data_IF_258816663178
#
_entry.id   IF_258816663178
#
_cell.length_a   1.000
_cell.length_b   1.000
_cell.length_c   1.000
_cell.angle_alpha   90.00
_cell.angle_beta   90.00
_cell.angle_gamma   90.00
#
_symmetry.space_group_name_H-M   'P 1'
#
loop_
_entity.id
_entity.type
_entity.pdbx_description
1 polymer ?
#
# COMPACT_ATOMS: atom_id res chain seq x y z
N UNK A 1 15.93 -17.24 -15.98
CA UNK A 1 15.88 -15.56 -15.73
C UNK A 1 15.00 -15.67 -14.40
N UNK A 2 14.45 -16.77 -13.58
CA UNK A 2 13.68 -16.94 -12.17
C UNK A 2 14.70 -16.95 -11.00
N UNK A 3 16.09 -17.10 -10.82
CA UNK A 3 17.14 -17.33 -9.95
C UNK A 3 17.76 -15.88 -9.52
N UNK A 4 17.72 -15.37 -10.56
CA UNK A 4 18.29 -13.64 -10.50
C UNK A 4 17.42 -12.91 -9.65
N UNK A 5 15.92 -12.88 -9.95
CA UNK A 5 15.16 -12.26 -9.36
C UNK A 5 15.03 -12.11 -8.15
N UNK A 6 15.05 -13.26 -7.20
CA UNK A 6 15.17 -14.17 -6.17
C UNK A 6 15.92 -14.03 -5.09
N UNK A 7 17.06 -14.31 -6.03
CA UNK A 7 18.51 -13.46 -5.50
C UNK A 7 17.94 -12.15 -4.74
N UNK A 8 17.92 -11.51 -6.00
CA UNK A 8 18.15 -9.70 -5.99
C UNK A 8 16.67 -9.48 -4.58
N UNK A 9 15.54 -10.05 -4.55
CA UNK A 9 14.35 -9.81 -3.66
C UNK A 9 15.55 -10.40 -2.46
N UNK A 10 15.85 -11.09 -2.27
CA UNK A 10 16.22 -11.85 -0.86
C UNK A 10 17.27 -10.76 -0.31
N UNK A 11 18.49 -10.50 -1.45
CA UNK A 11 19.26 -9.46 -0.56
C UNK A 11 18.45 -8.22 -0.17
N UNK A 12 17.62 -7.56 -1.09
CA UNK A 12 17.12 -6.41 -0.61
C UNK A 12 16.25 -6.51 0.09
N UNK A 13 15.60 -7.38 0.12
CA UNK A 13 14.64 -7.69 1.77
C UNK A 13 15.44 -7.68 2.99
N UNK A 14 16.52 -8.55 2.80
CA UNK A 14 17.29 -8.63 4.24
C UNK A 14 17.96 -7.57 4.49
N UNK A 15 18.39 -6.56 3.81
CA UNK A 15 18.85 -5.15 3.95
C UNK A 15 17.64 -4.20 4.56
N UNK A 16 16.30 -4.33 3.49
CA UNK A 16 15.29 -3.20 4.26
C UNK A 16 14.46 -3.76 5.73
N UNK A 17 14.06 -5.04 5.63
CA UNK A 17 13.66 -5.66 7.10
C UNK A 17 14.11 -4.86 8.02
N UNK A 18 15.57 -5.05 8.69
CA UNK A 18 15.94 -5.00 9.50
C UNK A 18 15.42 -3.13 10.52
N UNK A 19 15.93 -2.54 9.06
CA UNK A 19 15.64 -0.62 9.38
C UNK A 19 14.10 -0.71 9.06
N UNK A 20 12.90 -1.19 8.67
CA UNK A 20 11.73 -1.05 8.75
C UNK A 20 11.33 -1.56 10.13
N UNK A 21 11.50 -3.13 10.81
CA UNK A 21 11.48 -3.16 11.46
C UNK A 21 11.89 -2.10 13.05
N UNK A 22 12.82 -1.74 13.02
CA UNK A 22 13.13 -1.22 14.21
C UNK A 22 12.67 0.14 14.00
N UNK A 23 12.07 0.88 13.14
CA UNK A 23 10.99 2.24 12.83
C UNK A 23 9.62 1.38 12.98
N UNK A 24 9.13 0.81 12.78
CA UNK A 24 7.72 0.32 13.33
C UNK A 24 7.39 -0.37 14.43
N UNK A 25 8.39 -1.09 14.99
CA UNK A 25 8.38 -1.85 16.15
C UNK A 25 8.52 -0.65 17.31
N UNK A 26 9.85 0.11 17.45
CA UNK A 26 9.84 1.60 18.49
C UNK A 26 8.76 2.78 17.70
N UNK A 27 8.36 2.58 17.03
CA UNK A 27 7.46 3.90 16.84
C UNK A 27 8.41 5.35 16.48
N UNK A 28 9.30 4.61 16.01
CA UNK A 28 10.62 6.23 16.01
C UNK A 28 10.85 6.02 14.30
N UNK A 29 11.26 7.42 13.70
CA UNK A 29 11.94 8.18 12.66
C UNK A 29 13.15 7.80 12.84
N UNK A 30 14.16 7.36 12.16
CA UNK A 30 15.49 7.93 12.04
C UNK A 30 16.07 9.25 12.08
N UNK A 31 16.81 10.36 12.88
CA UNK A 31 17.14 11.74 12.31
C UNK A 31 16.66 12.71 10.96
N UNK A 32 17.64 11.22 10.15
CA UNK A 32 17.27 11.60 8.29
C UNK A 32 16.44 12.38 7.77
N UNK A 33 15.16 10.67 8.69
CA UNK A 33 14.02 11.02 7.66
C UNK A 33 12.74 11.54 8.29
N UNK A 34 12.96 12.20 9.30
CA UNK A 34 12.34 13.27 10.31
C UNK A 34 13.14 14.53 9.64
N UNK A 35 14.02 14.92 9.90
CA UNK A 35 14.36 15.98 9.14
C UNK A 35 13.73 16.50 7.11
N UNK A 36 14.08 15.29 6.40
CA UNK A 36 13.08 15.45 5.31
C UNK A 36 11.35 15.74 5.59
N UNK A 37 11.49 15.07 6.25
CA UNK A 37 9.46 14.90 6.73
C UNK A 37 9.38 16.44 6.89
N UNK A 38 10.20 17.09 7.80
CA UNK A 38 9.94 18.49 8.35
C UNK A 38 10.06 19.18 7.25
N UNK A 39 10.98 19.53 5.83
CA UNK A 39 10.94 19.89 5.19
C UNK A 39 9.82 19.50 3.58
N UNK A 40 9.49 19.01 4.20
CA UNK A 40 8.23 18.74 3.05
C UNK A 40 6.64 19.38 3.88
N UNK A 41 5.88 19.81 2.42
CA UNK A 41 4.90 20.52 2.33
C UNK A 41 3.70 19.70 1.86
N UNK A 42 2.42 20.64 2.47
CA UNK A 42 0.94 20.30 1.86
C UNK A 42 0.60 18.65 1.79
N UNK A 43 -0.20 18.25 0.93
CA UNK A 43 -0.84 16.79 0.76
C UNK A 43 0.40 15.93 0.66
N UNK A 44 1.67 16.04 0.44
CA UNK A 44 2.65 15.22 0.31
C UNK A 44 3.07 14.78 1.74
N UNK A 45 3.06 15.36 2.69
CA UNK A 45 3.30 15.97 4.30
C UNK A 45 2.36 15.08 4.68
N UNK A 46 1.13 15.66 4.47
CA UNK A 46 -0.36 14.37 4.79
C UNK A 46 -0.10 13.00 4.71
N UNK A 47 0.02 12.58 3.01
CA UNK A 47 0.44 11.38 2.77
C UNK A 47 1.81 10.60 3.50
N UNK A 48 2.41 11.54 3.68
CA UNK A 48 3.54 10.63 4.51
C UNK A 48 3.11 10.20 5.52
N UNK A 49 2.75 11.19 6.66
CA UNK A 49 2.26 11.19 8.31
C UNK A 49 1.03 9.82 8.42
N UNK A 50 0.20 10.27 6.82
CA UNK A 50 -1.03 8.71 6.81
C UNK A 50 -0.05 7.57 7.34
N UNK A 51 0.56 7.15 6.00
CA UNK A 51 1.80 6.27 6.24
C UNK A 51 2.52 5.74 7.28
N UNK A 52 2.64 6.67 8.17
CA UNK A 52 3.34 6.59 9.26
C UNK A 52 2.53 6.12 10.23
N UNK A 53 1.74 7.02 10.51
CA UNK A 53 0.28 6.69 11.19
C UNK A 53 -0.02 4.88 11.35
N UNK A 54 -0.30 4.65 10.58
CA UNK A 54 -0.66 3.37 9.91
C UNK A 54 0.45 2.26 10.55
N UNK A 55 1.35 2.39 10.30
CA UNK A 55 2.54 1.27 11.29
C UNK A 55 2.81 1.98 12.09
N UNK A 56 1.96 2.89 13.34
CA UNK A 56 2.16 3.43 14.33
C UNK A 56 3.83 4.16 14.39
N UNK A 57 4.75 4.35 13.82
CA UNK A 57 4.98 5.44 13.54
C UNK A 57 4.62 6.88 14.12
N UNK A 58 5.15 7.42 15.00
CA UNK A 58 4.93 8.21 16.09
C UNK A 58 4.07 8.34 16.70
N UNK A 59 3.00 7.29 17.40
CA UNK A 59 2.63 6.31 18.16
C UNK A 59 2.57 5.54 19.02
N UNK A 60 3.86 5.39 19.45
CA UNK A 60 4.54 4.23 20.06
C UNK A 60 4.85 2.61 19.50
N UNK A 61 4.50 2.78 18.72
CA UNK A 61 5.21 1.57 17.21
C UNK A 61 4.06 0.61 17.44
N UNK A 62 4.20 -0.55 16.52
CA UNK A 62 3.32 -1.82 16.36
C UNK A 62 4.42 -3.01 16.92
N UNK A 63 4.52 -3.42 18.16
CA UNK A 63 5.29 -4.42 18.99
C UNK A 63 5.15 -5.83 18.54
N UNK A 64 3.49 -6.22 17.65
CA UNK A 64 3.37 -7.08 17.30
C UNK A 64 3.61 -7.84 16.00
N UNK A 65 3.93 -6.64 15.37
CA UNK A 65 4.61 -6.68 14.09
C UNK A 65 6.21 -7.59 14.23
N UNK A 66 6.60 -8.45 13.43
CA UNK A 66 7.69 -9.24 13.34
C UNK A 66 8.17 -9.13 12.43
N UNK A 67 9.71 -9.07 12.05
CA UNK A 67 10.58 -9.17 11.54
C UNK A 67 10.11 -10.06 10.10
N UNK A 68 9.82 -11.05 10.69
CA UNK A 68 9.08 -12.17 9.39
C UNK A 68 8.40 -11.38 8.59
N UNK A 69 7.02 -11.09 9.03
CA UNK A 69 6.52 -10.67 8.30
C UNK A 69 6.88 -9.35 7.64
N UNK A 70 7.26 -8.31 7.92
CA UNK A 70 7.90 -7.46 7.31
C UNK A 70 8.68 -8.01 6.22
N UNK A 71 9.14 -8.89 6.59
CA UNK A 71 10.06 -9.70 5.15
C UNK A 71 9.29 -10.13 4.57
N UNK A 72 8.44 -11.31 4.94
CA UNK A 72 7.33 -12.12 3.93
C UNK A 72 7.18 -10.65 2.86
N UNK A 73 6.38 -9.55 3.42
CA UNK A 73 5.69 -8.76 2.72
C UNK A 73 6.79 -8.44 1.57
N UNK A 74 7.45 -8.07 2.23
CA UNK A 74 8.70 -7.19 1.14
C UNK A 74 9.30 -8.14 -0.17
N UNK A 75 9.64 -9.44 0.55
CA UNK A 75 9.86 -10.25 -0.64
C UNK A 75 9.06 -10.42 -1.69
N UNK A 76 7.71 -11.04 -1.12
CA UNK A 76 6.28 -11.40 -1.68
C UNK A 76 6.19 -10.11 -3.12
N UNK A 77 6.26 -9.35 -2.36
CA UNK A 77 6.18 -8.19 -3.36
C UNK A 77 6.70 -7.43 -4.79
N UNK A 78 8.19 -8.32 -4.17
CA UNK A 78 9.18 -8.43 -5.61
C UNK A 78 9.60 -9.88 -6.39
N UNK A 79 8.96 -10.80 -5.91
CA UNK A 79 8.73 -11.89 -6.31
C UNK A 79 7.44 -12.41 -6.97
N UNK A 80 6.38 -11.96 -6.57
CA UNK A 80 4.96 -12.52 -6.99
C UNK A 80 4.40 -12.18 -8.17
N UNK A 81 4.13 -12.82 -9.15
CA UNK A 81 3.86 -12.56 -10.57
C UNK A 81 2.13 -12.84 -10.51
N UNK A 82 1.63 -11.84 -10.57
CA UNK A 82 -0.13 -11.46 -11.05
C UNK A 82 -0.52 -11.97 -12.20
N UNK A 83 -1.35 -13.06 -12.08
CA UNK A 83 -1.51 -13.78 -13.42
C UNK A 83 -2.52 -12.81 -14.33
N UNK A 84 -2.46 -12.50 -15.44
CA UNK A 84 -3.45 -12.08 -16.32
C UNK A 84 -4.68 -12.59 -16.48
N UNK A 85 -5.80 -11.86 -16.95
CA UNK A 85 -6.86 -12.04 -16.92
C UNK A 85 -8.00 -12.78 -15.81
N UNK A 86 -7.33 -12.60 -14.53
CA UNK A 86 -8.08 -13.50 -13.27
C UNK A 86 -9.55 -12.96 -13.58
N UNK A 87 -10.36 -14.17 -12.96
CA UNK A 87 -11.64 -13.99 -13.56
C UNK A 87 -12.15 -14.71 -11.93
N UNK A 88 -12.90 -14.39 -11.24
CA UNK A 88 -13.58 -15.24 -10.20
C UNK A 88 -15.24 -14.99 -10.23
N UNK A 89 -15.36 -16.36 -10.34
CA UNK A 89 -17.08 -16.27 -10.92
C UNK A 89 -17.75 -15.92 -10.07
N UNK A 90 -19.07 -15.49 -10.01
CA UNK A 90 -20.09 -14.57 -9.12
C UNK A 90 -19.20 -13.61 -8.23
N UNK A 91 -18.35 -12.94 -8.62
CA UNK A 91 -17.53 -12.01 -7.95
C UNK A 91 -17.12 -10.65 -8.44
N UNK A 92 -17.87 -9.84 -8.09
CA UNK A 92 -17.03 -8.54 -8.73
C UNK A 92 -15.69 -7.70 -8.35
N UNK A 93 -14.88 -7.61 -9.13
CA UNK A 93 -13.29 -7.38 -8.78
C UNK A 93 -13.37 -5.37 -8.75
N UNK A 94 -13.72 -5.08 -7.92
CA UNK A 94 -13.53 -3.53 -7.39
C UNK A 94 -11.77 -3.14 -7.32
N UNK A 95 -11.64 -2.07 -7.91
CA UNK A 95 -10.28 -1.68 -8.24
C UNK A 95 -10.30 0.14 -7.83
N UNK A 96 -10.00 0.57 -6.36
CA UNK A 96 -9.83 2.20 -5.94
C UNK A 96 -8.60 2.48 -7.08
N UNK A 97 -8.63 3.27 -7.95
CA UNK A 97 -7.80 3.78 -8.57
C UNK A 97 -6.73 5.31 -8.10
N UNK A 98 -5.85 5.47 -7.90
CA UNK A 98 -5.10 6.85 -7.65
C UNK A 98 -4.61 7.43 -9.05
N UNK A 99 -5.69 8.09 -9.33
CA UNK A 99 -4.89 8.60 -10.91
C UNK A 99 -3.96 9.52 -10.96
N UNK A 100 -3.01 9.86 -9.97
CA UNK A 100 -2.00 10.23 -10.25
C UNK A 100 -0.74 9.63 -10.58
N UNK A 101 -0.97 8.09 -9.81
CA UNK A 101 -0.02 6.90 -10.65
C UNK A 101 0.37 7.09 -12.10
N UNK A 102 -0.42 7.57 -12.44
CA UNK A 102 -0.88 7.81 -14.10
C UNK A 102 -1.05 6.32 -15.22
N UNK A 103 -1.84 6.59 -15.96
CA UNK A 103 -2.36 5.86 -17.03
C UNK A 103 -1.86 4.27 -16.99
N UNK A 104 -0.46 4.14 -16.91
CA UNK A 104 0.05 2.90 -17.12
C UNK A 104 -0.36 1.96 -16.25
N UNK A 105 -1.11 2.18 -14.68
CA UNK A 105 -1.62 1.56 -13.90
C UNK A 105 -3.10 1.19 -14.14
N UNK A 106 -3.59 1.62 -14.96
CA UNK A 106 -5.00 1.73 -15.36
C UNK A 106 -5.25 0.21 -16.05
N UNK A 107 -4.07 0.91 -17.54
CA UNK A 107 -3.99 -0.34 -18.27
C UNK A 107 -3.28 -2.10 -17.73
N UNK A 108 -2.75 -1.73 -17.00
CA UNK A 108 -2.33 -3.01 -15.53
C UNK A 108 -3.26 -3.84 -15.54
N UNK A 109 -4.24 -3.20 -14.54
CA UNK A 109 -5.70 -3.76 -13.86
C UNK A 109 -6.52 -4.21 -15.05
N UNK A 110 -6.48 -3.99 -16.04
CA UNK A 110 -7.26 -3.91 -17.44
C UNK A 110 -7.08 -5.33 -17.68
N UNK A 111 -5.49 -5.36 -17.70
CA UNK A 111 -4.73 -6.36 -18.16
C UNK A 111 -4.82 -7.69 -16.84
N UNK A 112 -5.03 -7.42 -14.92
CA UNK A 112 -4.86 -8.84 -14.60
C UNK A 112 -5.92 -9.19 -13.98
N UNK A 113 -6.75 -8.08 -14.30
CA UNK A 113 -8.14 -8.25 -13.83
C UNK A 113 -10.06 -8.58 -15.50
N UNK A 114 -9.97 -9.53 -15.36
CA UNK A 114 -11.18 -9.20 -16.17
C UNK A 114 -12.33 -8.76 -16.13
N UNK A 115 -12.49 -7.56 -16.36
CA UNK A 115 -13.71 -6.82 -16.30
C UNK A 115 -13.78 -5.79 -14.77
N UNK A 116 -13.08 -5.69 -14.55
CA UNK A 116 -13.06 -4.99 -13.11
C UNK A 116 -13.27 -3.00 -13.10
N UNK A 117 -14.58 -3.18 -11.99
CA UNK A 117 -15.60 -2.34 -11.78
C UNK A 117 -13.59 -1.35 -11.50
N UNK A 118 -13.51 -0.45 -12.30
CA UNK A 118 -12.68 0.93 -11.49
C UNK A 118 -13.22 2.10 -11.30
N UNK A 119 -13.03 2.07 -9.59
CA UNK A 119 -13.56 3.39 -9.04
C UNK A 119 -12.04 4.56 -9.45
N UNK A 120 -12.12 5.54 -9.57
CA UNK A 120 -11.29 6.84 -9.85
C UNK A 120 -11.00 7.42 -9.05
N UNK A 121 -9.99 7.65 -8.46
CA UNK A 121 -9.86 8.84 -7.41
C UNK A 121 -8.46 9.92 -7.64
N UNK A 122 -8.87 11.64 -8.22
CA UNK A 122 -7.66 12.12 -8.10
C UNK A 122 -6.63 12.32 -7.06
N UNK A 123 -5.97 11.21 -6.49
CA UNK A 123 -5.51 10.78 -5.63
C UNK A 123 -3.56 10.47 -5.89
N UNK A 124 -3.21 10.35 -4.84
CA UNK A 124 -1.73 9.56 -5.04
C UNK A 124 -1.88 8.26 -4.61
N UNK A 125 -0.83 7.20 -4.49
CA UNK A 125 -1.18 5.81 -4.27
C UNK A 125 -1.52 5.68 -2.81
N UNK A 126 -2.64 5.13 -2.21
CA UNK A 126 -2.93 4.54 -0.83
C UNK A 126 -3.20 6.33 -0.12
N UNK A 127 -3.37 7.14 -0.84
CA UNK A 127 -4.15 8.54 -0.29
C UNK A 127 -5.57 8.82 0.50
N UNK A 128 -6.33 8.11 -0.55
CA UNK A 128 -7.55 7.66 0.07
C UNK A 128 -7.70 6.78 0.93
N UNK A 129 -6.77 5.68 1.18
CA UNK A 129 -7.10 4.62 2.56
C UNK A 129 -6.56 5.42 3.86
N UNK A 130 -5.01 5.85 3.76
CA UNK A 130 -4.41 6.50 4.27
C UNK A 130 -4.78 7.95 5.03
N UNK A 131 -4.74 8.52 4.53
CA UNK A 131 -5.43 9.87 4.70
C UNK A 131 -7.01 10.13 4.90
N UNK A 132 -8.35 9.56 4.00
CA UNK A 132 -9.70 10.14 4.12
C UNK A 132 -10.38 8.56 4.23
N UNK A 133 -10.11 8.00 5.24
CA UNK A 133 -10.50 6.80 5.92
C UNK A 133 -12.48 7.07 5.93
N UNK A 134 -12.47 8.20 6.20
CA UNK A 134 -13.96 8.12 6.37
C UNK A 134 -15.07 8.03 4.09
N UNK A 135 -14.05 8.65 3.79
CA UNK A 135 -14.24 8.51 1.84
C UNK A 135 -14.19 7.18 1.70
N UNK A 136 -12.79 6.36 2.40
CA UNK A 136 -12.38 5.01 2.22
C UNK A 136 -13.68 4.30 2.47
N UNK A 137 -14.36 4.11 3.38
CA UNK A 137 -15.57 3.16 4.03
C UNK A 137 -16.42 3.52 2.88
N UNK A 138 -16.48 5.13 3.21
CA UNK A 138 -18.01 4.97 1.97
C UNK A 138 -17.99 4.41 0.38
N UNK A 139 -16.65 4.28 -0.02
CA UNK A 139 -16.29 4.07 -1.39
C UNK A 139 -16.45 2.03 -1.35
N UNK A 140 -16.07 1.67 0.02
CA UNK A 140 -15.88 0.20 0.09
C UNK A 140 -17.37 -0.02 0.38
N UNK A 141 -18.67 0.42 0.80
CA UNK A 141 -19.44 0.49 1.54
C UNK A 141 -20.46 0.15 -0.22
N UNK A 142 -20.27 1.49 -1.01
CA UNK A 142 -20.63 1.67 -2.59
C UNK A 142 -20.23 0.10 -3.30
N UNK A 143 -18.99 -0.10 -2.78
CA UNK A 143 -18.51 -0.87 -3.51
C UNK A 143 -19.48 -2.40 -3.55
N UNK A 144 -19.30 -2.46 -2.22
CA UNK A 144 -20.13 -4.09 -1.95
C UNK A 144 -21.83 -4.20 -1.63
N UNK A 145 -22.05 -3.17 -1.98
CA UNK A 145 -23.70 -2.57 -2.34
C UNK A 145 -24.41 -2.95 -0.49
N UNK A 146 -23.51 -2.74 0.36
CA UNK A 146 -24.01 -2.54 1.53
C UNK A 146 -25.12 -1.33 1.93
N UNK A 147 -26.60 -1.57 2.60
CA UNK A 147 -27.43 -0.22 3.03
C UNK A 147 -26.48 0.38 4.11
N UNK A 148 -27.34 1.81 3.67
CA UNK A 148 -26.90 3.28 4.56
C UNK A 148 -27.33 2.57 5.97
N UNK A 149 -26.51 2.89 7.04
CA UNK A 149 -27.15 2.57 8.39
C UNK A 149 -27.96 3.33 8.45
N UNK A 150 -29.12 3.20 9.01
CA UNK A 150 -30.66 3.76 9.69
C UNK A 150 -29.98 3.98 10.81
#
# INVERSE_FOLDING_TARGET
YGGRIYLVAKIQSSMVVPFMYKMVHTGTLPKFMQKKLDKTDGGKKELYNGFLNMFGIGKGGSPWITKQSIYNQFYSDLVTKVQHGIDVPGTTIHVFYATKMGEKYEKRYCTYFKNPDIRKHNMQHEELFCCHSAEWVEEVRKAVELPDEI
#
